data_IF_034533217596
#
_entry.id   IF_034533217596
#
_cell.length_a   1.000
_cell.length_b   1.000
_cell.length_c   1.000
_cell.angle_alpha   90.00
_cell.angle_beta   90.00
_cell.angle_gamma   90.00
#
_symmetry.space_group_name_H-M   'P 1'
#
loop_
_entity.id
_entity.type
_entity.pdbx_description
1 polymer ?
#
# COMPACT_ATOMS: atom_id res chain seq x y z
N UNK A 1 -12.86 13.85 4.52
CA UNK A 1 -12.54 13.42 5.57
C UNK A 1 -13.55 11.71 6.12
N UNK A 2 -12.87 10.80 6.55
CA UNK A 2 -13.44 10.10 7.22
C UNK A 2 -13.42 10.19 9.14
N UNK A 3 -14.41 9.83 9.52
CA UNK A 3 -14.04 10.12 11.56
C UNK A 3 -13.27 9.18 11.55
N UNK A 4 -12.22 9.57 12.43
CA UNK A 4 -11.57 8.62 13.04
C UNK A 4 -11.83 6.89 13.18
N UNK A 5 -12.94 6.73 13.73
CA UNK A 5 -13.88 5.29 13.69
C UNK A 5 -13.52 4.88 12.30
N UNK A 6 -13.21 5.25 11.48
CA UNK A 6 -12.72 4.60 10.11
C UNK A 6 -11.91 3.91 10.04
N UNK A 7 -10.88 4.07 10.82
CA UNK A 7 -9.84 3.67 10.97
C UNK A 7 -9.31 2.44 12.02
N UNK A 8 -8.87 1.61 12.05
CA UNK A 8 -8.00 1.04 13.45
C UNK A 8 -7.10 1.90 13.79
N UNK A 9 -6.21 1.07 15.72
CA UNK A 9 -5.69 1.92 16.16
C UNK A 9 -4.19 1.84 15.80
N UNK A 10 -3.75 0.67 14.37
CA UNK A 10 -2.63 0.79 13.72
C UNK A 10 -2.77 1.85 12.60
N UNK A 11 -4.07 2.69 12.14
CA UNK A 11 -4.46 3.23 11.51
C UNK A 11 -4.69 2.80 10.05
N UNK A 12 -5.47 1.44 9.53
CA UNK A 12 -5.79 0.87 8.75
C UNK A 12 -7.18 1.10 8.78
N UNK A 13 -7.79 1.07 7.47
CA UNK A 13 -9.03 1.33 7.20
C UNK A 13 -9.84 -0.03 7.69
N UNK A 14 -10.77 0.36 7.71
CA UNK A 14 -11.61 -0.84 8.35
C UNK A 14 -12.50 -1.18 7.62
N UNK A 15 -12.95 -0.47 6.35
CA UNK A 15 -13.98 -0.90 4.78
C UNK A 15 -13.13 -0.63 3.61
N UNK A 16 -12.38 -1.42 2.72
CA UNK A 16 -11.92 -1.43 1.81
C UNK A 16 -12.66 -0.44 0.92
N UNK A 17 -14.37 -0.49 0.63
CA UNK A 17 -15.03 0.43 -0.14
C UNK A 17 -14.66 2.42 0.37
N UNK A 18 -14.33 2.63 1.68
CA UNK A 18 -14.54 3.96 1.90
C UNK A 18 -12.89 4.30 1.77
N UNK A 19 -12.11 3.54 0.68
CA UNK A 19 -11.12 4.08 0.20
C UNK A 19 -11.13 5.07 -1.29
N UNK A 20 -10.80 6.40 -0.54
CA UNK A 20 -10.34 6.82 -1.52
C UNK A 20 -8.99 7.95 -1.66
N UNK A 21 -8.52 8.25 -2.91
CA UNK A 21 -7.22 8.83 -2.88
C UNK A 21 -7.18 9.84 -1.72
N UNK A 22 -7.82 10.79 -1.25
CA UNK A 22 -8.12 11.74 0.16
C UNK A 22 -7.90 10.80 1.33
N UNK A 23 -8.44 9.60 1.70
CA UNK A 23 -7.66 8.77 2.40
C UNK A 23 -6.84 7.74 2.17
N UNK A 24 -5.89 7.94 1.34
CA UNK A 24 -4.65 6.98 1.36
C UNK A 24 -3.09 8.47 1.41
N UNK A 25 -4.00 9.47 0.96
CA UNK A 25 -3.12 10.92 1.49
C UNK A 25 -3.29 10.86 2.87
N UNK A 26 -4.58 10.75 3.38
CA UNK A 26 -4.36 10.53 5.07
C UNK A 26 -3.64 9.93 5.72
N UNK A 27 -3.82 8.62 5.29
CA UNK A 27 -3.01 7.55 5.93
C UNK A 27 -1.57 7.77 5.86
N UNK A 28 -1.05 8.33 4.15
CA UNK A 28 0.62 8.51 4.26
C UNK A 28 0.92 9.52 5.27
N UNK A 29 0.34 10.80 4.89
CA UNK A 29 0.76 11.82 5.99
C UNK A 29 0.80 11.56 7.58
N UNK A 30 0.04 10.71 7.87
CA UNK A 30 -0.16 10.18 9.19
C UNK A 30 1.44 9.08 9.31
N UNK A 31 2.04 8.45 8.36
CA UNK A 31 3.45 7.72 8.69
C UNK A 31 4.55 8.75 7.86
N UNK A 32 4.42 10.17 7.68
CA UNK A 32 5.32 11.23 7.38
C UNK A 32 5.72 10.68 5.95
N UNK A 33 5.01 10.36 4.99
CA UNK A 33 4.83 9.88 3.78
C UNK A 33 4.12 10.74 3.00
N UNK A 34 5.10 10.87 1.88
CA UNK A 34 4.47 12.51 0.52
C UNK A 34 4.23 11.17 -0.74
N UNK A 35 2.86 11.15 -0.89
CA UNK A 35 2.65 10.07 -2.02
C UNK A 35 3.07 10.74 -3.35
N UNK A 36 3.67 10.84 -4.37
CA UNK A 36 4.28 11.06 -5.11
C UNK A 36 3.49 10.28 -6.16
N UNK A 37 3.76 10.58 -7.35
CA UNK A 37 3.31 9.69 -8.77
C UNK A 37 3.35 8.02 -8.31
N UNK A 38 4.52 7.76 -8.30
CA UNK A 38 5.30 6.31 -7.79
C UNK A 38 4.95 5.72 -7.10
N UNK A 39 4.36 6.47 -5.32
CA UNK A 39 3.60 5.69 -4.88
C UNK A 39 2.18 5.34 -4.81
N UNK A 40 1.89 6.53 -5.84
CA UNK A 40 0.04 6.12 -6.02
C UNK A 40 -0.08 4.79 -7.41
N UNK A 41 1.06 4.79 -8.37
CA UNK A 41 1.12 3.56 -9.28
C UNK A 41 1.24 2.62 -8.03
N UNK A 42 2.15 2.33 -7.26
CA UNK A 42 2.37 0.89 -6.06
C UNK A 42 1.06 0.72 -5.96
N UNK A 43 0.62 1.71 -5.23
CA UNK A 43 -0.99 1.73 -4.45
C UNK A 43 -2.13 1.12 -5.18
N UNK A 44 -2.41 2.03 -6.09
CA UNK A 44 -3.05 1.04 -7.66
C UNK A 44 -3.25 -0.07 -7.91
N UNK A 45 -1.62 -0.94 -8.32
CA UNK A 45 -1.01 -1.78 -8.21
C UNK A 45 -1.41 -2.91 -7.17
N UNK A 46 -1.14 -2.37 -5.88
CA UNK A 46 -1.71 -3.36 -5.11
C UNK A 46 -3.26 -3.45 -4.66
N UNK A 47 -3.88 -2.30 -5.00
CA UNK A 47 -5.63 -2.67 -5.18
C UNK A 47 -6.11 -3.39 -6.55
N UNK A 48 -5.43 -3.46 -7.28
CA UNK A 48 -5.38 -4.17 -8.85
C UNK A 48 -4.94 -5.87 -8.10
N UNK A 49 -3.66 -5.70 -7.31
CA UNK A 49 -3.69 -7.60 -6.81
C UNK A 49 -4.43 -7.52 -5.99
N UNK A 50 -4.98 -7.22 -4.94
CA UNK A 50 -5.90 -7.52 -4.14
C UNK A 50 -7.67 -7.81 -4.81
N UNK A 51 -7.81 -7.29 -6.01
CA UNK A 51 -8.57 -7.94 -6.46
C UNK A 51 -8.68 -8.71 -7.41
N UNK A 52 -7.49 -9.39 -7.58
CA UNK A 52 -7.01 -10.00 -8.83
C UNK A 52 -6.77 -12.16 -8.11
N UNK A 53 -6.29 -11.33 -6.57
CA UNK A 53 -6.18 -12.72 -5.93
C UNK A 53 -6.75 -12.59 -4.32
N UNK A 54 -7.71 -11.91 -3.91
CA UNK A 54 -8.25 -11.45 -2.44
C UNK A 54 -7.25 -11.52 -1.90
N UNK A 55 -5.84 -10.92 -1.92
CA UNK A 55 -4.83 -10.89 -0.79
C UNK A 55 -3.77 -10.44 -0.52
N UNK A 56 -3.61 -9.37 0.52
CA UNK A 56 -1.95 -8.19 0.38
C UNK A 56 -1.02 -9.13 0.25
N UNK A 57 -0.10 -8.49 -1.26
CA UNK A 57 1.29 -9.19 -1.44
C UNK A 57 2.26 -8.68 -0.21
N UNK A 58 2.80 -9.47 0.15
CA UNK A 58 4.32 -10.04 1.02
C UNK A 58 5.55 -8.70 0.04
N UNK A 59 6.70 -8.64 0.76
CA UNK A 59 7.75 -7.93 0.40
C UNK A 59 8.00 -9.09 -1.30
N UNK A 60 8.47 -9.72 -1.29
CA UNK A 60 8.15 -10.50 -2.36
C UNK A 60 7.70 -10.36 -3.66
N UNK A 61 6.07 -10.83 -3.38
CA UNK A 61 5.38 -10.51 -4.60
C UNK A 61 5.14 -9.52 -5.19
N UNK A 62 5.19 -8.44 -3.95
CA UNK A 62 5.53 -7.09 -4.43
C UNK A 62 6.29 -6.78 -5.18
N UNK A 63 8.06 -7.11 -5.21
CA UNK A 63 8.64 -6.58 -6.22
C UNK A 63 8.57 -7.31 -7.20
N UNK A 64 8.14 -8.45 -7.08
CA UNK A 64 7.87 -9.19 -8.65
C UNK A 64 6.73 -8.86 -9.39
N UNK A 65 5.49 -8.52 -9.15
CA UNK A 65 4.67 -7.95 -9.45
C UNK A 65 4.90 -6.52 -9.78
N UNK A 66 5.55 -5.39 -8.97
CA UNK A 66 5.76 -4.56 -9.53
C UNK A 66 6.90 -4.58 -11.02
N UNK A 67 8.30 -5.44 -10.73
CA UNK A 67 9.17 -6.08 -12.12
C UNK A 67 8.37 -6.50 -13.13
N UNK A 68 6.96 -7.19 -13.09
CA UNK A 68 6.19 -7.18 -14.17
C UNK A 68 5.23 -6.54 -14.75
N UNK A 69 4.87 -5.52 -13.89
CA UNK A 69 3.99 -4.05 -14.69
C UNK A 69 3.88 -3.29 -14.65
N UNK A 70 5.45 -2.88 -13.75
CA UNK A 70 5.76 -1.34 -14.25
C UNK A 70 7.45 -1.35 -14.50
N UNK A 71 7.83 -2.93 -14.85
CA UNK A 71 9.20 -2.95 -15.30
C UNK A 71 10.32 -3.08 -14.36
N UNK A 72 11.16 -3.85 -14.48
CA UNK A 72 12.64 -4.48 -14.16
C UNK A 72 13.40 -3.17 -12.69
N UNK A 73 13.02 -1.98 -13.14
CA UNK A 73 13.89 -1.14 -12.91
C UNK A 73 12.75 -0.55 -11.25
N UNK A 74 11.21 -0.46 -11.82
CA UNK A 74 10.53 0.03 -10.15
C UNK A 74 9.90 -1.42 -9.76
N UNK A 75 10.40 -2.46 -10.10
CA UNK A 75 10.63 -3.93 -9.46
C UNK A 75 12.06 -4.08 -8.81
N UNK A 76 12.44 -3.26 -8.22
CA UNK A 76 13.78 -3.22 -6.94
C UNK A 76 13.32 -3.21 -6.14
N UNK A 77 13.92 -3.75 -4.78
CA UNK A 77 13.36 -3.63 -3.41
C UNK A 77 14.04 -1.93 -2.90
N UNK A 78 15.43 -1.94 -3.16
CA UNK A 78 15.67 -0.23 -3.35
C UNK A 78 14.56 0.34 -3.65
N UNK A 79 13.97 0.68 -4.89
CA UNK A 79 13.15 1.66 -5.19
C UNK A 79 11.94 1.46 -4.27
N UNK A 80 11.28 0.51 -4.08
CA UNK A 80 9.99 -0.24 -2.92
C UNK A 80 10.58 0.63 -1.79
N UNK A 81 11.68 0.49 -1.24
CA UNK A 81 12.34 1.15 -0.12
C UNK A 81 12.43 2.52 -0.18
N UNK A 82 12.77 3.00 -1.17
CA UNK A 82 12.74 4.59 -1.54
C UNK A 82 11.53 5.19 -1.44
N UNK A 83 10.31 4.59 -1.76
CA UNK A 83 9.32 5.38 -1.59
C UNK A 83 8.73 4.77 -0.08
N UNK A 84 8.54 3.82 0.35
CA UNK A 84 8.34 3.62 1.57
C UNK A 84 9.11 2.54 2.88
N UNK A 85 10.41 3.89 3.16
CA UNK A 85 10.69 3.58 3.73
C UNK A 85 10.27 2.28 4.89
N UNK A 86 11.25 1.54 5.48
CA UNK A 86 11.03 0.70 6.52
C UNK A 86 10.27 -0.75 6.01
N UNK A 87 8.79 -0.51 5.65
CA UNK A 87 8.19 -1.46 5.13
C UNK A 87 7.08 -1.41 3.82
N UNK A 88 7.77 -1.61 2.43
CA UNK A 88 6.74 -1.02 1.65
C UNK A 88 5.41 -2.02 1.34
N UNK A 89 5.53 -3.42 1.61
CA UNK A 89 4.07 -4.29 1.66
C UNK A 89 3.77 -3.47 2.62
N UNK A 90 3.75 -3.04 3.99
CA UNK A 90 2.99 -2.81 4.68
C UNK A 90 2.36 -1.15 4.67
N UNK A 91 2.91 -0.89 4.26
CA UNK A 91 2.53 1.01 4.07
C UNK A 91 2.13 1.12 3.14
N UNK A 92 2.40 0.62 1.84
CA UNK A 92 2.03 0.52 0.92
C UNK A 92 0.24 0.04 0.79
N UNK A 93 0.31 -1.57 1.63
CA UNK A 93 -1.00 -1.85 1.83
C UNK A 93 -1.93 -1.43 2.55
N UNK A 94 -1.50 -0.51 3.74
CA UNK A 94 -1.86 0.35 4.96
C UNK A 94 -2.39 1.54 3.98
N UNK A 95 -1.64 2.31 2.82
CA UNK A 95 -2.10 2.92 2.33
C UNK A 95 -3.04 2.92 1.05
N UNK A 96 -3.00 2.39 0.83
CA UNK A 96 -4.23 1.45 -0.09
C UNK A 96 -5.17 0.99 0.37
N UNK A 97 -5.50 1.09 1.67
CA UNK A 97 -6.85 0.51 2.66
C UNK A 97 -6.99 -0.84 2.26
N UNK A 98 -5.71 -2.04 2.27
CA UNK A 98 -5.60 -2.66 2.13
C UNK A 98 -5.95 -3.64 3.40
N UNK A 99 -6.74 -4.98 3.78
CA UNK A 99 -6.83 -4.98 5.22
C UNK A 99 -5.27 -5.68 5.62
N UNK A 100 -4.68 -5.99 7.12
CA UNK A 100 -3.39 -5.95 7.25
C UNK A 100 -3.33 -7.77 7.09
N UNK A 101 -1.95 -7.81 6.21
CA UNK A 101 -1.49 -9.29 5.73
C UNK A 101 -1.47 -9.99 7.04
N UNK A 102 -2.23 -11.13 7.38
CA UNK A 102 -2.27 -12.11 7.95
C UNK A 102 -1.38 -12.50 8.54
N UNK A 103 -0.32 -12.46 7.45
CA UNK A 103 1.28 -13.73 8.00
C UNK A 103 2.43 -12.51 8.06
N UNK A 104 2.24 -12.43 9.49
CA UNK A 104 3.21 -11.79 9.90
C UNK A 104 3.63 -12.93 10.63
N UNK A 105 4.51 -14.17 10.36
CA UNK A 105 4.88 -15.12 11.15
C UNK A 105 6.70 -15.01 10.79
#
# INVERSE_FOLDING_TARGET
>A
MLPKSAFDKQGFLRCLDDWSPAIAEQIAAAEDISLSEAHWELIYLLREYYAEFDSSPAMRPLVKYCALKLGTDKGKSVYLMSLFPGSPAKLGSKVAGLPKPDNCL
#
